data_IF_780535582959
#
_entry.id   IF_780535582959
#
_cell.length_a   1.000
_cell.length_b   1.000
_cell.length_c   1.000
_cell.angle_alpha   90.00
_cell.angle_beta   90.00
_cell.angle_gamma   90.00
#
_symmetry.space_group_name_H-M   'P 1'
#
loop_
_entity.id
_entity.type
_entity.pdbx_description
1 polymer ?
#
# COMPACT_ATOMS: atom_id res chain seq x y z
N UNK A 1 24.99 -22.09 2.79
CA UNK A 1 23.29 -21.21 3.57
C UNK A 1 23.06 -20.00 2.17
N UNK A 2 22.35 -20.05 1.31
CA UNK A 2 21.77 -18.85 0.87
C UNK A 2 20.18 -18.88 0.71
N UNK A 3 19.50 -18.38 1.20
CA UNK A 3 18.22 -18.05 1.83
C UNK A 3 18.11 -16.97 0.20
N UNK A 4 17.79 -17.49 -0.74
CA UNK A 4 17.69 -16.80 -1.62
C UNK A 4 15.77 -16.53 -1.65
N UNK A 5 15.49 -15.17 -0.82
CA UNK A 5 14.20 -14.80 -0.58
C UNK A 5 14.20 -13.96 -1.76
N UNK A 6 13.59 -14.13 -2.73
CA UNK A 6 13.17 -12.85 -3.57
C UNK A 6 11.52 -13.53 -4.10
N UNK A 7 10.58 -13.07 -3.00
CA UNK A 7 8.97 -13.47 -2.93
C UNK A 7 8.86 -12.92 -4.44
N UNK A 8 8.08 -13.89 -5.08
CA UNK A 8 7.19 -13.77 -6.03
C UNK A 8 6.69 -12.05 -6.37
N UNK A 9 7.78 -11.53 -7.36
CA UNK A 9 6.87 -10.18 -7.92
C UNK A 9 6.10 -10.64 -9.19
N UNK A 10 4.99 -10.23 -8.84
CA UNK A 10 4.12 -10.57 -9.39
C UNK A 10 2.87 -8.98 -9.65
N UNK A 11 3.02 -8.18 -10.97
CA UNK A 11 2.12 -7.11 -11.03
C UNK A 11 0.39 -7.78 -10.41
N UNK A 12 -0.01 -6.79 -9.63
CA UNK A 12 -1.78 -7.18 -8.68
C UNK A 12 -2.24 -7.05 -10.16
N UNK A 13 -2.49 -8.07 -10.63
CA UNK A 13 -3.77 -8.30 -12.32
C UNK A 13 -5.05 -8.68 -10.70
N UNK A 14 -6.10 -7.46 -11.92
CA UNK A 14 -7.71 -7.77 -11.16
C UNK A 14 -8.28 -9.00 -10.29
N UNK A 15 -7.34 -10.11 -10.24
CA UNK A 15 -7.35 -11.40 -10.04
C UNK A 15 -6.57 -12.14 -8.95
N UNK A 16 -5.72 -11.19 -8.27
CA UNK A 16 -4.98 -11.81 -6.87
C UNK A 16 -6.05 -11.89 -5.95
N UNK A 17 -6.33 -12.37 -4.88
CA UNK A 17 -6.79 -12.71 -4.26
C UNK A 17 -6.77 -11.84 -2.45
N UNK A 18 -7.15 -10.69 -2.42
CA UNK A 18 -6.50 -9.82 -1.07
C UNK A 18 -7.07 -9.88 -0.02
N UNK A 19 -7.04 -10.54 1.26
CA UNK A 19 -7.44 -10.65 2.37
C UNK A 19 -7.38 -9.66 3.50
N UNK A 20 -8.50 -9.36 4.11
CA UNK A 20 -8.42 -8.63 5.25
C UNK A 20 -7.18 -8.65 6.10
N UNK A 21 -5.99 -8.11 6.60
CA UNK A 21 -5.17 -7.81 7.49
C UNK A 21 -4.05 -8.33 6.79
N UNK A 22 -3.94 -8.66 4.96
CA UNK A 22 -2.50 -8.75 4.26
C UNK A 22 -2.24 -7.72 4.40
N UNK A 23 -0.96 -7.93 4.31
CA UNK A 23 0.56 -6.49 4.53
C UNK A 23 1.53 -7.43 2.96
N UNK A 24 1.66 -5.66 2.67
CA UNK A 24 1.89 -5.46 1.01
C UNK A 24 2.47 -4.74 0.92
N UNK A 25 3.35 -4.59 -0.29
CA UNK A 25 4.55 -3.63 -0.63
C UNK A 25 3.55 -3.03 -1.95
N UNK A 26 3.66 -1.76 -2.11
CA UNK A 26 3.89 -1.02 -3.87
C UNK A 26 5.06 -0.58 -4.40
N UNK A 27 5.24 -0.68 -5.26
CA UNK A 27 6.40 -0.53 -6.56
C UNK A 27 5.64 -0.01 -7.73
N UNK A 28 6.46 1.08 -8.04
CA UNK A 28 6.39 1.62 -9.79
C UNK A 28 7.05 0.90 -10.43
N UNK A 29 6.92 1.31 -11.82
CA UNK A 29 7.97 0.61 -12.77
C UNK A 29 9.85 1.08 -12.90
N UNK A 30 9.89 2.26 -11.69
CA UNK A 30 11.19 2.22 -11.46
C UNK A 30 11.90 1.12 -10.36
N UNK A 31 10.73 0.27 -9.79
CA UNK A 31 11.19 -0.44 -8.51
C UNK A 31 11.11 0.45 -7.22
N UNK A 32 10.85 1.27 -7.45
CA UNK A 32 11.02 2.66 -5.98
C UNK A 32 9.51 2.08 -5.43
N UNK A 33 9.33 2.22 -3.98
CA UNK A 33 8.26 1.66 -3.50
C UNK A 33 7.75 2.53 -2.03
N UNK A 34 6.37 2.53 -2.40
CA UNK A 34 5.30 3.66 -1.63
C UNK A 34 5.73 3.54 -0.17
N UNK A 35 5.97 4.65 0.28
CA UNK A 35 6.42 4.64 1.45
C UNK A 35 6.00 6.38 2.22
N UNK A 36 5.79 6.63 3.50
CA UNK A 36 5.68 8.13 4.00
C UNK A 36 6.79 7.65 5.26
N UNK A 37 7.24 9.27 5.74
CA UNK A 37 8.10 9.19 7.13
C UNK A 37 7.08 9.33 8.53
N UNK A 38 6.03 10.47 8.31
CA UNK A 38 5.16 10.11 9.09
C UNK A 38 3.74 10.49 8.66
N UNK A 39 3.53 11.96 8.85
CA UNK A 39 2.01 12.22 8.43
C UNK A 39 2.92 13.53 7.04
N UNK A 40 2.15 12.90 6.34
CA UNK A 40 2.35 13.84 4.97
C UNK A 40 2.45 13.31 3.33
N UNK A 41 2.85 13.73 2.66
CA UNK A 41 2.39 12.66 1.34
C UNK A 41 2.90 11.38 1.56
N UNK A 42 2.40 10.57 0.58
CA UNK A 42 2.97 9.54 0.20
C UNK A 42 4.00 9.18 -0.68
N UNK A 43 4.93 9.04 -1.01
CA UNK A 43 5.98 9.09 -2.04
C UNK A 43 6.43 7.94 -2.16
N UNK A 44 7.01 7.64 -3.73
CA UNK A 44 7.74 6.50 -4.40
C UNK A 44 9.35 6.75 -3.99
N UNK A 45 10.28 6.12 -3.25
CA UNK A 45 11.36 6.16 -2.20
C UNK A 45 12.41 4.95 -3.17
N UNK A 46 13.65 5.02 -3.07
CA UNK A 46 14.37 3.66 -2.91
C UNK A 46 14.15 3.10 -1.72
N UNK A 47 13.94 1.76 -2.33
CA UNK A 47 13.93 0.63 -1.14
C UNK A 47 15.32 0.62 -0.06
N UNK A 48 16.07 0.70 -0.58
CA UNK A 48 17.08 0.63 0.22
C UNK A 48 17.73 2.04 1.63
N UNK A 49 16.74 3.12 0.93
CA UNK A 49 16.85 4.49 2.17
C UNK A 49 15.90 4.55 2.98
N UNK A 50 14.84 3.21 3.13
CA UNK A 50 13.88 3.23 4.08
C UNK A 50 14.42 1.51 4.39
N UNK A 51 14.09 1.85 5.96
CA UNK A 51 13.70 0.41 6.71
C UNK A 51 12.37 -0.61 5.85
N UNK A 52 12.64 -1.83 6.23
CA UNK A 52 11.92 -2.75 5.67
C UNK A 52 10.18 -2.78 6.63
N UNK A 53 10.47 -2.58 7.60
CA UNK A 53 9.03 -2.58 8.15
C UNK A 53 8.57 -1.64 8.23
N UNK A 54 9.00 -0.07 7.95
CA UNK A 54 8.48 1.24 7.72
C UNK A 54 7.41 1.48 6.46
N UNK A 55 7.48 0.49 5.90
CA UNK A 55 7.07 0.50 4.14
C UNK A 55 5.90 -0.46 4.21
N UNK A 56 5.33 -1.47 4.92
CA UNK A 56 4.67 -2.40 4.87
C UNK A 56 3.12 -1.77 5.28
N UNK A 57 2.43 -1.74 3.76
CA UNK A 57 0.86 -1.33 3.65
C UNK A 57 -0.02 -2.60 4.31
N UNK A 58 -0.69 -2.10 4.98
CA UNK A 58 -2.15 -3.32 5.93
C UNK A 58 -3.11 -3.25 4.95
N UNK A 59 -3.86 -4.34 4.28
CA UNK A 59 -4.58 -4.50 3.78
C UNK A 59 -6.20 -4.53 4.47
N UNK A 60 -6.78 -3.48 4.64
CA UNK A 60 -8.11 -2.99 5.16
C UNK A 60 -9.44 -3.67 4.37
N UNK A 61 -9.75 -4.85 4.29
CA UNK A 61 -11.45 -4.64 3.52
C UNK A 61 -12.49 -3.99 4.26
N UNK A 62 -13.10 -4.13 3.55
CA UNK A 62 -14.57 -2.48 4.27
C UNK A 62 -15.36 -3.75 4.11
N UNK A 63 -16.01 -4.31 5.66
CA UNK A 63 -17.06 -5.15 6.38
C UNK A 63 -18.52 -4.99 5.15
N UNK A 64 -18.94 -3.80 4.76
CA UNK A 64 -19.83 -3.59 4.68
C UNK A 64 -20.10 -3.54 2.29
N UNK A 65 -18.65 -3.78 2.36
CA UNK A 65 -19.11 -3.20 0.47
C UNK A 65 -17.60 -4.21 0.39
N UNK A 66 -17.55 -5.16 -0.36
CA UNK A 66 -16.43 -6.76 -0.33
C UNK A 66 -15.94 -6.10 -1.57
N UNK A 67 -15.79 -5.29 -2.47
CA UNK A 67 -15.18 -4.46 -3.34
C UNK A 67 -14.25 -3.44 -3.06
N UNK A 68 -14.22 -3.07 -1.68
CA UNK A 68 -13.69 -2.00 -0.93
C UNK A 68 -12.83 -2.07 -0.14
N UNK A 69 -11.76 -1.24 0.08
CA UNK A 69 -10.45 -1.62 0.87
C UNK A 69 -10.03 -0.36 1.50
N UNK A 70 -9.55 -0.23 2.22
CA UNK A 70 -8.78 1.35 2.67
C UNK A 70 -7.24 0.72 3.01
N UNK A 71 -6.50 1.84 3.85
CA UNK A 71 -4.77 1.52 3.57
C UNK A 71 -4.42 2.52 5.14
N UNK A 72 -3.62 1.61 5.46
CA UNK A 72 -2.89 2.22 6.60
C UNK A 72 -1.52 1.26 6.10
N UNK A 73 -0.34 2.61 6.92
CA UNK A 73 1.10 1.85 7.14
C UNK A 73 0.99 0.95 8.94
N UNK A 74 1.90 -0.45 8.11
CA UNK A 74 2.04 -1.18 9.62
C UNK A 74 2.24 -0.48 10.86
N UNK A 75 3.12 0.18 10.78
CA UNK A 75 4.13 0.55 11.71
C UNK A 75 3.94 2.19 12.10
N UNK A 76 3.19 3.05 11.41
CA UNK A 76 2.65 4.29 10.71
C UNK A 76 1.21 4.95 11.44
N UNK A 77 1.18 5.70 12.31
CA UNK A 77 -0.07 6.19 13.11
C UNK A 77 -0.97 6.57 11.43
N UNK A 78 -2.33 6.56 11.59
CA UNK A 78 -3.28 7.15 10.83
C UNK A 78 -3.46 6.36 9.07
N UNK A 79 -4.45 6.58 8.42
CA UNK A 79 -4.87 6.20 7.31
C UNK A 79 -4.50 7.13 6.11
N UNK A 80 -4.71 6.31 4.90
CA UNK A 80 -4.38 7.07 3.58
C UNK A 80 -5.36 7.70 3.30
N UNK A 81 -5.59 9.09 2.76
CA UNK A 81 -6.41 9.52 2.01
C UNK A 81 -5.61 10.31 1.26
N UNK A 82 -7.00 10.89 0.42
CA UNK A 82 -6.63 11.81 -0.98
C UNK A 82 -7.10 13.17 -0.32
N UNK A 83 -6.07 14.01 -0.86
CA UNK A 83 -6.08 15.43 -0.27
C UNK A 83 -7.39 16.58 -1.72
N UNK A 84 -7.35 17.58 -1.54
CA UNK A 84 -8.02 18.51 -2.22
C UNK A 84 -7.25 18.26 -3.39
N UNK A 85 -6.05 18.38 -3.71
CA UNK A 85 -5.47 17.85 -4.78
C UNK A 85 -5.16 16.81 -5.99
N UNK A 86 -6.28 15.91 -4.81
CA UNK A 86 -5.86 14.13 -5.60
C UNK A 86 -4.47 13.56 -5.25
N UNK A 87 -3.73 13.72 -4.39
CA UNK A 87 -2.58 13.17 -3.67
C UNK A 87 -2.98 12.44 -2.98
N UNK A 88 -2.28 11.54 -2.42
CA UNK A 88 -2.02 10.05 -1.57
C UNK A 88 -1.72 10.70 -0.18
N UNK A 89 -1.92 11.04 0.87
CA UNK A 89 -1.30 11.72 2.03
C UNK A 89 -1.32 10.25 2.84
N UNK A 90 -0.33 10.15 4.10
CA UNK A 90 -0.90 9.45 5.77
C UNK A 90 -1.04 10.43 6.26
N UNK A 91 -1.97 9.45 7.51
CA UNK A 91 -1.99 10.32 9.04
C UNK A 91 -3.34 10.65 9.06
N UNK A 92 -4.31 10.44 8.04
CA UNK A 92 -5.89 10.66 8.11
C UNK A 92 -6.15 9.80 9.24
N UNK A 93 -7.21 10.54 10.02
CA UNK A 93 -8.05 9.63 11.24
C UNK A 93 -8.76 8.73 10.26
N UNK A 94 -9.51 8.16 11.06
CA UNK A 94 -10.26 6.44 10.28
C UNK A 94 -11.49 7.45 10.00
N UNK A 95 -12.03 8.39 10.45
CA UNK A 95 -13.23 8.92 9.93
C UNK A 95 -13.15 9.84 8.25
N UNK A 96 -11.67 10.15 8.22
CA UNK A 96 -11.18 10.60 6.94
C UNK A 96 -10.97 9.79 5.96
N UNK A 97 -10.42 8.71 6.48
CA UNK A 97 -9.59 7.75 5.63
C UNK A 97 -10.68 7.64 3.55
N UNK A 98 -9.68 7.32 3.21
CA UNK A 98 -10.35 6.95 1.80
C UNK A 98 -10.40 5.71 1.29
N UNK A 99 -11.93 5.26 1.24
CA UNK A 99 -11.59 4.00 0.84
C UNK A 99 -12.06 3.84 -0.94
N UNK A 100 -11.09 2.93 -1.73
CA UNK A 100 -10.81 2.52 -2.60
C UNK A 100 -11.61 1.98 -3.17
N UNK A 101 -11.95 1.66 -3.88
CA UNK A 101 -11.77 -0.08 -5.10
C UNK A 101 -9.99 0.40 -5.97
N UNK A 102 -9.63 -1.42 -6.47
CA UNK A 102 -8.74 -1.25 -7.04
C UNK A 102 -8.24 -0.24 -8.46
N UNK A 103 -9.73 0.19 -8.74
CA UNK A 103 -9.59 1.22 -10.35
C UNK A 103 -9.11 2.13 -9.55
N UNK A 104 -9.98 2.96 -8.54
CA UNK A 104 -10.23 4.05 -7.92
C UNK A 104 -8.27 4.86 -7.24
N UNK A 105 -7.59 3.54 -6.77
CA UNK A 105 -6.39 3.32 -5.67
C UNK A 105 -5.44 3.29 -7.19
N UNK A 106 -5.01 2.96 -7.74
CA UNK A 106 -4.31 2.95 -9.21
C UNK A 106 -4.67 4.08 -10.20
N UNK A 107 -5.81 4.98 -9.90
CA UNK A 107 -5.60 6.26 -10.65
C UNK A 107 -4.86 7.49 -9.76
N UNK A 108 -5.64 7.40 -8.69
CA UNK A 108 -4.63 8.00 -7.82
C UNK A 108 -3.16 8.33 -7.59
N UNK A 109 -2.41 6.45 -8.37
CA UNK A 109 -1.29 6.65 -7.86
C UNK A 109 -0.26 7.12 -9.14
N UNK A 110 -1.34 7.49 -10.15
CA UNK A 110 -1.07 7.95 -11.34
C UNK A 110 -0.06 7.51 -12.50
N UNK A 111 -0.02 6.00 -12.31
CA UNK A 111 0.86 5.31 -13.13
C UNK A 111 0.67 3.41 -12.70
N UNK A 112 1.06 2.83 -13.83
CA UNK A 112 0.57 1.38 -13.56
C UNK A 112 2.02 0.91 -12.35
N UNK A 113 1.72 0.10 -11.48
CA UNK A 113 1.99 -0.40 -10.42
C UNK A 113 2.53 -2.01 -10.15
N UNK A 114 3.23 -2.26 -9.64
CA UNK A 114 3.45 -3.53 -9.10
C UNK A 114 3.25 -4.37 -7.71
N UNK A 115 2.20 -4.41 -7.51
CA UNK A 115 1.77 -4.54 -5.74
C UNK A 115 2.83 -5.99 -5.33
N UNK A 116 3.27 -6.25 -4.49
CA UNK A 116 3.96 -7.20 -3.91
C UNK A 116 3.49 -7.48 -2.39
N UNK A 117 2.63 -8.79 -2.10
CA UNK A 117 2.20 -9.17 -1.06
C UNK A 117 3.30 -9.99 -0.11
N UNK A 118 3.22 -9.57 1.00
CA UNK A 118 4.06 -9.95 1.65
C UNK A 118 3.49 -11.37 2.54
N UNK A 119 4.34 -12.42 2.50
CA UNK A 119 4.02 -13.85 3.13
C UNK A 119 4.04 -13.47 4.28
N UNK A 120 3.73 -12.16 5.43
CA UNK A 120 4.10 -12.44 6.45
C UNK A 120 2.79 -12.33 7.01
N UNK A 121 2.38 -13.68 7.53
CA UNK A 121 1.58 -14.14 7.92
C UNK A 121 1.59 -13.40 9.59
N UNK A 122 0.51 -13.07 10.31
CA UNK A 122 0.78 -12.46 11.97
C UNK A 122 1.21 -13.53 12.66
#
# INVERSE_FOLDING_TARGET
>A
MTRKTLPHSKPISSMDKIELGDLFWIYNNNGHILSCDSTGPVVFVDPSTVSANEQLLMYCGHPKKPDTFYLTFKHKPGFLAVNEEGTLINGAPHYERTVFNAAEFLSVLGQPMVVKISDIKQ
#
